data_IF_780047499813
#
_entry.id   IF_780047499813
#
_cell.length_a   1.000
_cell.length_b   1.000
_cell.length_c   1.000
_cell.angle_alpha   90.00
_cell.angle_beta   90.00
_cell.angle_gamma   90.00
#
_symmetry.space_group_name_H-M   'P 1'
#
loop_
_entity.id
_entity.type
_entity.pdbx_description
1 polymer ?
#
# COMPACT_ATOMS: atom_id res chain seq x y z
N UNK A 1 -25.07 19.48 -15.49
CA UNK A 1 -24.66 19.98 -14.51
C UNK A 1 -23.88 19.11 -14.06
N UNK A 2 -22.89 19.11 -13.78
CA UNK A 2 -22.12 17.69 -12.93
C UNK A 2 -22.09 17.69 -11.65
N UNK A 3 -23.13 17.21 -10.88
CA UNK A 3 -22.72 17.34 -9.73
C UNK A 3 -21.62 16.87 -9.30
N UNK A 4 -20.99 17.72 -7.99
CA UNK A 4 -19.88 17.65 -7.47
C UNK A 4 -20.22 16.18 -6.74
N UNK A 5 -18.94 15.66 -6.64
CA UNK A 5 -19.41 14.29 -5.81
C UNK A 5 -18.60 14.72 -4.35
N UNK A 6 -19.65 15.29 -3.51
CA UNK A 6 -19.22 16.09 -2.07
C UNK A 6 -18.64 15.39 -1.67
N UNK A 7 -18.69 14.08 -1.37
CA UNK A 7 -18.00 12.84 -0.53
C UNK A 7 -16.25 12.85 -1.13
N UNK A 8 -16.30 12.99 -2.56
CA UNK A 8 -15.16 12.90 -2.97
C UNK A 8 -14.15 14.11 -2.71
N UNK A 9 -14.55 15.43 -3.02
CA UNK A 9 -14.66 16.80 -2.15
C UNK A 9 -14.16 16.82 -0.61
N UNK A 10 -15.24 16.00 0.10
CA UNK A 10 -15.12 16.83 1.73
C UNK A 10 -13.87 15.56 2.39
N UNK A 11 -13.85 14.00 1.52
CA UNK A 11 -12.78 13.32 1.87
C UNK A 11 -11.03 13.84 1.87
N UNK A 12 -11.04 14.61 0.69
CA UNK A 12 -9.78 15.37 0.61
C UNK A 12 -9.38 16.82 1.19
N UNK A 13 -10.54 17.47 2.05
CA UNK A 13 -10.40 19.14 2.36
C UNK A 13 -9.78 19.03 3.78
N UNK A 14 -9.62 17.89 4.16
CA UNK A 14 -9.17 18.40 5.63
C UNK A 14 -7.33 18.32 5.33
N UNK A 15 -6.58 19.32 5.65
CA UNK A 15 -5.44 19.54 5.97
C UNK A 15 -4.74 18.80 6.83
N UNK A 16 -4.54 17.23 6.09
CA UNK A 16 -3.98 16.23 7.40
C UNK A 16 -2.26 16.00 7.27
N UNK A 17 -1.10 17.29 7.56
CA UNK A 17 -0.11 16.27 7.53
C UNK A 17 -0.06 15.01 7.69
N UNK A 18 1.05 14.33 7.14
CA UNK A 18 1.65 13.22 6.63
C UNK A 18 0.60 11.91 6.60
N UNK A 19 -0.52 11.72 6.82
CA UNK A 19 -1.36 10.45 7.07
C UNK A 19 -2.47 10.26 5.78
N UNK A 20 -2.21 10.95 4.75
CA UNK A 20 -2.98 10.46 3.43
C UNK A 20 -2.70 9.33 3.03
N UNK A 21 -2.78 8.29 3.09
CA UNK A 21 -2.54 7.10 2.17
C UNK A 21 -2.05 7.39 1.05
N UNK A 22 -1.14 7.34 0.13
CA UNK A 22 -0.90 7.98 -1.12
C UNK A 22 -1.67 7.03 -2.30
N UNK A 23 -2.39 7.77 -3.28
CA UNK A 23 -2.83 7.41 -3.85
C UNK A 23 -2.91 6.66 -5.22
N UNK A 24 -2.03 5.95 -4.87
CA UNK A 24 -1.59 4.90 -6.00
C UNK A 24 -1.84 4.03 -5.28
N UNK A 25 -1.76 3.70 -3.74
CA UNK A 25 -2.69 2.72 -3.33
C UNK A 25 -4.23 2.51 -3.83
N UNK A 26 -5.23 0.97 -3.96
CA UNK A 26 -6.54 0.73 -4.49
C UNK A 26 -7.29 1.67 -3.32
N UNK A 27 -8.09 2.96 -3.63
CA UNK A 27 -9.15 3.25 -3.62
C UNK A 27 -9.98 2.97 -2.14
N UNK A 28 -10.37 1.53 -2.33
CA UNK A 28 -11.08 0.57 -1.19
C UNK A 28 -10.01 0.06 -0.03
N UNK A 29 -9.31 0.02 -0.32
CA UNK A 29 -8.17 -0.02 0.73
C UNK A 29 -7.67 1.12 1.41
N UNK A 30 -7.81 2.18 0.93
CA UNK A 30 -7.13 3.63 1.72
C UNK A 30 -8.57 3.72 2.46
N UNK A 31 -9.59 4.23 2.25
CA UNK A 31 -10.90 3.91 3.31
C UNK A 31 -11.31 3.33 4.44
N UNK A 32 -10.72 2.24 3.90
CA UNK A 32 -10.75 1.10 5.43
C UNK A 32 -9.96 1.17 5.83
N UNK A 33 -8.44 1.64 5.36
CA UNK A 33 -7.41 1.63 6.59
C UNK A 33 -7.49 2.85 7.51
N UNK A 34 -8.34 4.03 7.07
CA UNK A 34 -8.66 5.33 7.41
C UNK A 34 -9.35 5.69 8.36
N UNK A 35 -10.06 4.27 7.87
CA UNK A 35 -11.80 4.24 9.15
C UNK A 35 -11.42 3.07 10.11
N UNK A 36 -10.61 2.34 9.86
CA UNK A 36 -9.75 1.06 10.82
C UNK A 36 -8.82 2.15 12.05
N UNK A 37 -8.63 3.14 11.52
CA UNK A 37 -6.97 4.51 12.06
C UNK A 37 -8.45 5.31 13.23
N UNK A 38 -9.58 5.92 12.56
CA UNK A 38 -10.57 6.48 13.12
C UNK A 38 -11.03 5.81 14.06
N UNK A 39 -11.70 4.69 13.70
CA UNK A 39 -12.82 3.34 14.42
C UNK A 39 -11.48 3.49 16.01
N UNK A 40 -10.47 3.18 15.55
CA UNK A 40 -9.17 2.95 16.48
C UNK A 40 -8.96 4.02 18.05
N UNK A 41 -9.09 5.16 17.11
CA UNK A 41 -8.62 6.58 17.82
C UNK A 41 -10.22 6.95 18.80
N UNK A 42 -11.56 6.86 17.85
CA UNK A 42 -12.31 6.78 18.88
C UNK A 42 -12.71 5.27 20.07
N UNK A 43 -11.72 4.68 20.03
CA UNK A 43 -11.89 3.87 20.71
C UNK A 43 -13.05 2.53 20.86
N UNK A 44 -13.18 2.47 19.13
CA UNK A 44 -13.96 1.51 18.53
C UNK A 44 -13.06 0.45 18.36
N UNK A 45 -12.80 -0.60 18.81
CA UNK A 45 -11.62 -1.62 18.71
C UNK A 45 -12.16 -3.04 17.93
N UNK A 46 -13.53 -2.91 17.92
CA UNK A 46 -13.97 -4.15 17.18
C UNK A 46 -14.23 -3.77 15.91
N UNK A 47 -14.36 -2.04 15.62
CA UNK A 47 -15.13 -1.50 14.25
C UNK A 47 -13.83 -1.93 13.44
N UNK A 48 -12.71 -1.32 14.28
CA UNK A 48 -11.06 -0.84 13.97
C UNK A 48 -10.61 -2.62 13.17
N UNK A 49 -10.84 -3.31 13.88
CA UNK A 49 -10.51 -4.16 13.73
C UNK A 49 -11.21 -5.54 12.15
N UNK A 50 -12.19 -4.98 12.37
CA UNK A 50 -13.44 -5.17 11.06
C UNK A 50 -12.31 -4.48 9.95
N UNK A 51 -12.59 -3.31 9.97
CA UNK A 51 -12.14 -2.74 9.19
C UNK A 51 -10.97 -2.83 8.76
N UNK A 52 -10.15 -2.85 9.37
CA UNK A 52 -8.41 -3.75 9.11
C UNK A 52 -8.88 -4.94 8.09
N UNK A 53 -9.00 -5.67 9.05
CA UNK A 53 -9.76 -7.34 8.17
C UNK A 53 -9.92 -7.23 7.30
N UNK A 54 -10.57 -6.51 6.53
CA UNK A 54 -11.87 -5.75 5.41
C UNK A 54 -10.37 -5.74 4.41
N UNK A 55 -9.53 -4.07 4.68
CA UNK A 55 -8.94 -3.71 4.10
C UNK A 55 -7.70 -4.66 3.29
N UNK A 56 -7.32 -5.87 4.42
CA UNK A 56 -6.20 -6.61 4.21
C UNK A 56 -6.68 -7.53 2.84
N UNK A 57 -8.15 -7.91 3.00
CA UNK A 57 -9.31 -9.09 2.20
C UNK A 57 -9.15 -8.11 0.98
N UNK A 58 -9.77 -6.78 0.61
CA UNK A 58 -10.05 -6.02 -0.44
C UNK A 58 -8.47 -6.21 -1.30
N UNK A 59 -7.42 -5.48 -0.42
CA UNK A 59 -6.11 -5.68 -1.45
C UNK A 59 -5.77 -7.48 -1.54
N UNK A 60 -5.69 -8.16 -1.05
CA UNK A 60 -5.76 -9.43 -1.75
C UNK A 60 -6.62 -9.72 -3.24
N UNK A 61 -7.75 -9.63 -3.04
CA UNK A 61 -8.49 -9.73 -4.34
C UNK A 61 -7.91 -8.85 -5.27
N UNK A 62 -7.67 -7.42 -4.67
CA UNK A 62 -7.16 -6.51 -5.78
C UNK A 62 -6.12 -7.03 -7.05
N UNK A 63 -5.14 -7.77 -5.76
CA UNK A 63 -4.31 -8.34 -6.36
C UNK A 63 -4.14 -9.82 -6.93
N UNK A 64 -5.07 -10.45 -6.93
CA UNK A 64 -5.87 -11.58 -7.28
C UNK A 64 -5.03 -12.57 -6.57
N UNK A 65 -4.74 -12.52 -5.22
CA UNK A 65 -3.85 -13.54 -4.62
C UNK A 65 -4.76 -14.54 -4.08
N UNK A 66 -5.77 -14.10 -3.74
CA UNK A 66 -6.74 -14.77 -3.00
C UNK A 66 -6.58 -16.42 -3.36
N UNK A 67 -5.95 -17.56 -2.81
CA UNK A 67 -6.12 -19.45 -2.39
C UNK A 67 -7.50 -19.20 -1.77
N UNK A 68 -7.93 -20.56 -2.44
CA UNK A 68 -9.10 -21.16 -1.74
C UNK A 68 -8.57 -22.25 -0.88
N UNK A 69 -9.17 -22.67 0.16
CA UNK A 69 -9.00 -23.97 0.72
C UNK A 69 -9.63 -25.05 -0.08
N UNK A 70 -9.18 -25.93 -0.44
CA UNK A 70 -9.74 -27.10 -1.06
C UNK A 70 -10.69 -27.96 -0.45
N UNK A 71 -10.61 -27.64 1.00
CA UNK A 71 -11.66 -28.59 1.77
C UNK A 71 -12.90 -27.65 2.41
N UNK A 72 -12.77 -26.73 2.48
CA UNK A 72 -13.77 -25.43 3.04
C UNK A 72 -14.20 -25.20 1.98
N UNK A 73 -13.77 -24.57 0.76
CA UNK A 73 -14.23 -23.77 -0.19
C UNK A 73 -13.85 -22.09 -0.13
N UNK A 74 -13.86 -21.97 1.76
CA UNK A 74 -13.51 -20.42 2.09
C UNK A 74 -11.92 -20.10 1.61
N UNK A 75 -11.63 -18.57 1.90
CA UNK A 75 -10.33 -17.85 1.81
C UNK A 75 -9.64 -18.34 2.52
N UNK A 76 -8.02 -19.18 1.98
CA UNK A 76 -7.06 -19.38 2.90
C UNK A 76 -6.05 -18.19 3.03
N UNK A 77 -6.30 -17.23 3.94
CA UNK A 77 -5.02 -16.50 4.57
C UNK A 77 -4.05 -16.25 4.40
N UNK A 78 -3.57 -17.52 5.35
CA UNK A 78 -1.45 -17.77 5.36
C UNK A 78 -1.60 -18.16 3.47
N UNK A 79 -1.87 -19.15 3.29
CA UNK A 79 -1.66 -19.10 1.17
C UNK A 79 -1.64 -17.78 0.66
N UNK A 80 -2.81 -17.16 1.06
CA UNK A 80 -3.29 -15.62 0.19
C UNK A 80 -2.30 -15.17 0.47
N UNK A 81 -1.76 -14.42 1.47
CA UNK A 81 -0.39 -14.06 1.92
C UNK A 81 0.79 -14.20 1.23
N UNK A 82 1.15 -15.44 1.49
CA UNK A 82 2.21 -16.16 0.65
C UNK A 82 2.48 -15.79 -0.80
N UNK A 83 1.04 -16.02 -1.55
CA UNK A 83 1.24 -16.06 -2.61
C UNK A 83 1.38 -14.32 -3.16
N UNK A 84 1.14 -13.41 -2.31
CA UNK A 84 0.81 -12.12 -2.48
C UNK A 84 2.80 -11.67 -2.44
N UNK A 85 3.31 -12.46 -1.10
CA UNK A 85 4.39 -12.15 -1.15
C UNK A 85 5.23 -12.65 -2.11
N UNK A 86 4.91 -14.04 -2.93
CA UNK A 86 5.73 -14.62 -4.47
C UNK A 86 5.25 -13.49 -5.53
N UNK A 87 4.30 -12.47 -5.49
CA UNK A 87 4.18 -11.97 -6.15
C UNK A 87 4.99 -10.41 -6.63
N UNK A 88 5.00 -10.09 -4.79
CA UNK A 88 5.60 -8.92 -4.70
C UNK A 88 7.13 -8.87 -4.20
N UNK A 89 8.34 -9.57 -4.75
CA UNK A 89 9.27 -9.60 -4.74
C UNK A 89 10.33 -8.96 -4.54
N UNK A 90 10.11 -7.81 -4.75
CA UNK A 90 10.89 -6.00 -4.33
C UNK A 90 10.48 -6.12 -2.90
N UNK A 91 9.45 -6.05 -2.24
CA UNK A 91 8.85 -5.73 -0.76
C UNK A 91 9.37 -6.95 -0.05
N UNK A 92 10.12 -6.67 1.38
CA UNK A 92 10.54 -7.18 2.37
C UNK A 92 9.99 -8.18 2.81
N UNK A 93 10.43 -9.96 2.35
CA UNK A 93 9.09 -10.71 2.88
C UNK A 93 8.57 -10.59 4.49
N UNK A 94 9.26 -10.38 5.97
CA UNK A 94 8.87 -9.89 7.11
C UNK A 94 8.13 -8.97 7.01
N UNK A 95 7.89 -7.98 6.17
CA UNK A 95 6.46 -7.37 6.06
C UNK A 95 5.52 -8.53 6.03
N UNK A 96 5.40 -9.38 5.09
CA UNK A 96 4.07 -10.49 4.44
C UNK A 96 4.24 -11.11 5.48
N UNK A 97 5.38 -11.64 6.11
CA UNK A 97 5.26 -13.01 7.47
C UNK A 97 5.01 -12.33 8.35
N UNK A 98 5.07 -11.38 8.92
CA UNK A 98 4.31 -10.00 9.95
C UNK A 98 2.74 -10.03 9.48
N UNK A 99 2.35 -9.72 8.46
CA UNK A 99 0.99 -9.58 8.01
C UNK A 99 0.18 -10.89 8.33
N UNK A 100 1.04 -12.07 7.67
CA UNK A 100 0.93 -13.43 8.44
C UNK A 100 0.21 -13.82 9.34
N UNK A 101 1.23 -13.65 10.39
CA UNK A 101 0.65 -13.68 11.99
C UNK A 101 -0.44 -12.60 12.37
N UNK A 102 -0.48 -12.03 11.59
CA UNK A 102 -1.76 -10.69 12.28
C UNK A 102 -3.13 -11.85 12.43
N UNK A 103 -3.49 -12.63 11.78
CA UNK A 103 -4.75 -13.56 11.30
C UNK A 103 -5.22 -14.12 12.54
N UNK A 104 -3.62 -14.29 13.43
CA UNK A 104 -3.93 -15.22 15.06
C UNK A 104 -4.36 -14.49 15.78
N UNK A 105 -3.84 -13.30 15.83
CA UNK A 105 -3.82 -12.06 17.02
C UNK A 105 -5.09 -11.63 16.53
N UNK A 106 -5.86 -11.80 15.18
CA UNK A 106 -7.29 -11.22 15.01
C UNK A 106 -8.06 -12.60 14.95
N UNK A 107 -8.09 -13.15 15.88
CA UNK A 107 -9.52 -14.10 16.32
C UNK A 107 -10.50 -14.26 15.18
N UNK A 108 -10.54 -15.55 14.43
CA UNK A 108 -12.09 -15.51 13.46
C UNK A 108 -13.41 -15.33 14.58
N UNK A 109 -13.00 -14.81 15.38
CA UNK A 109 -14.62 -15.07 16.39
C UNK A 109 -14.67 -13.58 17.11
N UNK A 110 -15.65 -13.20 16.23
CA UNK A 110 -15.92 -11.37 16.32
C UNK A 110 -17.37 -11.99 17.54
N UNK A 111 -17.07 -12.88 18.48
CA UNK A 111 -18.42 -13.21 19.35
C UNK A 111 -17.61 -12.10 20.52
N UNK A 112 -18.41 -11.24 21.51
CA UNK A 112 -19.08 -10.90 22.42
C UNK A 112 -18.69 -11.26 23.57
N UNK A 113 -18.09 -12.36 24.14
CA UNK A 113 -17.84 -13.05 25.25
C UNK A 113 -16.56 -13.55 25.39
N UNK A 114 -15.34 -13.54 24.08
CA UNK A 114 -13.72 -14.17 23.94
C UNK A 114 -12.99 -13.53 23.93
N UNK A 115 -12.70 -12.40 24.82
CA UNK A 115 -11.74 -11.19 24.45
C UNK A 115 -10.32 -11.73 25.21
N UNK A 116 -9.40 -12.17 24.71
CA UNK A 116 -8.04 -11.26 24.98
C UNK A 116 -8.53 -10.10 24.28
N UNK A 117 -8.78 -9.04 24.86
CA UNK A 117 -9.28 -7.47 24.51
C UNK A 117 -8.47 -7.11 23.13
N UNK A 118 -8.88 -6.90 22.51
CA UNK A 118 -7.88 -5.90 21.39
C UNK A 118 -7.42 -4.10 22.33
N UNK A 119 -6.31 -4.65 22.22
CA UNK A 119 -5.51 -3.64 22.94
C UNK A 119 -5.24 -2.39 21.58
N UNK A 120 -5.37 -1.23 22.01
CA UNK A 120 -5.57 -0.22 21.29
C UNK A 120 -3.87 -0.02 20.70
N UNK A 121 -2.85 -0.31 21.38
CA UNK A 121 -1.34 -0.49 21.20
C UNK A 121 -1.30 -1.92 19.60
N UNK A 122 -1.84 -2.57 19.76
CA UNK A 122 -1.81 -3.63 19.27
C UNK A 122 -2.22 -3.57 17.95
N UNK A 123 -3.18 -2.91 18.05
CA UNK A 123 -4.39 -2.69 16.60
C UNK A 123 -3.35 -1.52 16.24
N UNK A 124 -2.95 -0.34 16.83
CA UNK A 124 -2.29 0.53 15.71
C UNK A 124 -0.96 0.12 15.05
N UNK A 125 0.01 -0.73 16.25
CA UNK A 125 0.98 -1.71 15.32
C UNK A 125 0.47 -2.29 14.12
N UNK A 126 -0.78 -3.04 14.19
CA UNK A 126 -1.02 -4.04 12.61
C UNK A 126 -1.81 -2.92 12.02
N UNK A 127 -2.27 -1.60 12.02
CA UNK A 127 -2.40 -1.13 11.36
C UNK A 127 -1.03 -0.31 10.81
N UNK A 128 -0.42 0.21 11.75
CA UNK A 128 1.07 0.64 10.53
C UNK A 128 1.86 -0.20 9.86
N UNK A 129 1.56 -1.19 9.99
CA UNK A 129 2.17 -2.45 9.36
C UNK A 129 1.42 -2.85 8.35
N UNK A 130 0.14 -2.77 8.23
CA UNK A 130 -0.41 -2.78 6.89
C UNK A 130 0.07 -1.58 5.98
N UNK A 131 -0.13 -0.55 6.42
CA UNK A 131 -0.05 0.07 5.74
C UNK A 131 1.80 0.61 5.17
N UNK A 132 2.60 0.38 6.22
CA UNK A 132 4.13 -0.18 5.86
C UNK A 132 4.12 -1.25 4.50
N UNK A 133 3.37 -2.31 4.56
CA UNK A 133 3.16 -3.36 3.68
C UNK A 133 2.33 -1.83 2.15
N UNK A 134 1.80 -1.70 2.09
CA UNK A 134 1.22 -1.10 0.93
C UNK A 134 1.75 0.07 0.39
N UNK A 135 2.97 0.45 1.55
CA UNK A 135 3.71 1.74 0.78
C UNK A 135 4.48 0.73 0.22
N UNK A 136 5.64 -0.12 0.65
CA UNK A 136 6.48 -1.06 -0.08
C UNK A 136 5.61 -1.32 -1.40
N UNK A 137 4.52 -1.90 -1.21
CA UNK A 137 4.06 -2.87 -2.65
C UNK A 137 3.54 -1.32 -3.83
N UNK A 138 3.05 -0.39 -3.22
CA UNK A 138 2.42 1.11 -4.32
C UNK A 138 3.16 2.35 -4.56
N UNK A 139 3.72 2.19 -3.95
CA UNK A 139 4.55 3.88 -3.74
C UNK A 139 6.15 3.24 -3.55
N UNK A 140 6.79 2.55 -3.51
CA UNK A 140 8.25 3.01 -3.29
C UNK A 140 8.34 2.13 -4.93
N UNK A 141 7.71 1.21 -5.70
CA UNK A 141 8.34 0.94 -7.09
C UNK A 141 8.29 2.20 -8.38
N UNK A 142 6.70 2.82 -7.53
CA UNK A 142 6.48 4.21 -8.94
C UNK A 142 7.47 5.49 -8.64
N UNK A 143 8.24 5.39 -7.23
CA UNK A 143 8.90 6.56 -6.87
C UNK A 143 10.75 5.91 -7.49
N UNK A 144 11.10 4.37 -7.59
CA UNK A 144 12.20 4.05 -8.19
C UNK A 144 12.19 4.17 -9.24
N UNK A 145 11.21 3.74 -9.93
CA UNK A 145 10.62 4.01 -11.91
C UNK A 145 11.42 5.55 -11.81
N UNK A 146 10.44 6.64 -11.33
CA UNK A 146 10.44 7.75 -11.48
C UNK A 146 12.38 8.48 -11.34
N UNK A 147 12.71 8.06 -10.15
CA UNK A 147 13.91 8.30 -9.84
C UNK A 147 14.87 8.16 -11.40
N UNK A 148 14.64 6.75 -11.73
CA UNK A 148 15.33 6.24 -12.40
C UNK A 148 15.26 6.98 -13.90
N UNK A 149 14.19 7.24 -14.24
CA UNK A 149 13.60 8.40 -15.30
C UNK A 149 14.31 9.24 -15.29
N UNK A 150 14.24 10.66 -14.10
CA UNK A 150 14.77 11.26 -14.15
C UNK A 150 16.82 11.46 -14.38
N UNK A 151 17.12 10.54 -13.77
CA UNK A 151 18.49 9.85 -14.57
C UNK A 151 19.01 9.74 -15.65
N UNK A 152 18.36 9.29 -16.16
CA UNK A 152 18.06 8.57 -17.66
C UNK A 152 17.86 9.92 -18.33
N UNK A 153 16.76 10.89 -18.33
CA UNK A 153 16.91 12.19 -19.06
C UNK A 153 18.12 12.98 -18.67
N UNK A 154 18.51 13.06 -17.19
CA UNK A 154 20.04 13.78 -16.97
C UNK A 154 21.28 13.24 -17.84
N UNK A 155 21.19 11.89 -17.82
CA UNK A 155 22.14 11.04 -18.96
C UNK A 155 22.00 11.34 -20.42
N UNK A 156 20.90 11.78 -20.71
CA UNK A 156 20.60 11.96 -22.16
C UNK A 156 21.61 13.28 -22.47
N UNK A 157 20.66 14.21 -21.50
CA UNK A 157 21.29 15.36 -21.66
C UNK A 157 22.60 15.73 -21.85
N UNK A 158 23.58 15.22 -21.15
CA UNK A 158 24.89 15.16 -21.02
C UNK A 158 25.50 14.21 -22.01
N UNK A 159 25.40 13.03 -23.08
CA UNK A 159 25.10 12.79 -23.93
C UNK A 159 24.91 13.34 -25.19
N UNK A 160 24.15 13.96 -25.26
CA UNK A 160 23.25 15.06 -26.17
C UNK A 160 23.91 16.43 -26.51
N UNK A 161 24.76 17.06 -25.08
CA UNK A 161 26.06 18.28 -25.03
C UNK A 161 26.85 18.11 -25.43
N UNK A 162 27.61 16.22 -25.23
CA UNK A 162 28.79 16.05 -25.76
C UNK A 162 28.93 16.16 -27.36
N UNK A 163 27.78 15.55 -28.15
CA UNK A 163 27.92 15.41 -28.96
C UNK A 163 27.81 16.39 -30.05
N UNK A 164 27.38 17.44 -29.39
CA UNK A 164 26.89 19.15 -29.76
C UNK A 164 28.80 19.53 -29.86
N UNK A 165 29.54 19.83 -28.79
CA UNK A 165 30.82 20.13 -28.67
C UNK A 165 31.74 19.21 -29.88
N UNK A 166 31.27 17.63 -29.94
CA UNK A 166 32.27 17.59 -30.91
C UNK A 166 32.17 17.61 -32.38
N UNK A 167 30.73 18.13 -32.53
CA UNK A 167 30.65 18.77 -34.08
C UNK A 167 30.63 19.79 -34.54
N UNK A 168 30.75 20.71 -33.19
CA UNK A 168 31.57 22.09 -33.43
C UNK A 168 32.95 21.95 -33.29
N UNK A 169 33.48 21.02 -32.44
CA UNK A 169 35.37 21.35 -32.56
C UNK A 169 35.88 21.05 -34.42
N UNK A 170 34.70 19.53 -34.70
CA UNK A 170 35.26 18.95 -35.61
C UNK A 170 34.91 20.28 -37.22
N UNK A 171 34.30 21.39 -36.78
CA UNK A 171 33.57 22.26 -37.82
C UNK A 171 34.58 23.54 -37.95
N UNK A 172 35.46 23.90 -37.02
CA UNK A 172 36.35 24.84 -36.95
C UNK A 172 37.75 24.04 -37.38
N UNK A 173 38.21 22.87 -37.42
CA UNK A 173 39.51 22.70 -37.88
C UNK A 173 39.53 22.35 -39.38
N UNK A 174 38.06 22.77 -39.79
CA UNK A 174 38.25 22.23 -40.86
C UNK A 174 38.32 23.99 -42.09
N UNK A 175 38.72 24.93 -41.70
CA UNK A 175 38.77 26.24 -42.31
C UNK A 175 40.39 26.34 -42.54
#
# INVERSE_FOLDING_TARGET
MDGLDIDAALFFSQPTSYFVLDNRIPEKVRELIYEAENSRKSNYLVGASACLRKAIYEMLEHEKSIVKNPKTGYADYQASIKSLKEKFTNVASELFDALGHTQEMASDNVHEGSWEAWDSPKLRFIIELTKATLHEMYVVPEERKERLGLLGQMKSAFSNSKNQTENIEEKEDVK
#
